data_IF_886921744673
#
_entry.id   IF_886921744673
#
_cell.length_a   1.000
_cell.length_b   1.000
_cell.length_c   1.000
_cell.angle_alpha   90.00
_cell.angle_beta   90.00
_cell.angle_gamma   90.00
#
_symmetry.space_group_name_H-M   'P 1'
#
loop_
_entity.id
_entity.type
_entity.pdbx_description
1 polymer ?
#
# COMPACT_ATOMS: atom_id res chain seq x y z
N UNK A 1 -2.51 9.19 -13.50
CA UNK A 1 -3.91 9.77 -13.66
C UNK A 1 -4.58 9.12 -15.06
N UNK A 2 -5.50 8.18 -15.02
CA UNK A 2 -6.15 7.44 -16.01
C UNK A 2 -7.52 8.02 -16.53
N UNK A 3 -7.54 8.42 -17.61
CA UNK A 3 -8.91 8.84 -18.40
C UNK A 3 -9.54 7.46 -18.74
N UNK A 4 -10.42 7.22 -18.86
CA UNK A 4 -11.40 6.04 -19.54
C UNK A 4 -12.70 6.50 -19.53
N UNK A 5 -13.01 7.33 -20.74
CA UNK A 5 -14.54 7.26 -21.18
C UNK A 5 -15.00 6.00 -21.32
N UNK A 6 -16.28 5.73 -20.40
CA UNK A 6 -17.51 5.48 -20.92
C UNK A 6 -18.79 6.15 -20.41
N UNK A 7 -19.36 6.44 -21.34
CA UNK A 7 -20.86 7.54 -21.13
C UNK A 7 -21.81 6.44 -20.90
N UNK A 8 -22.56 6.36 -19.53
CA UNK A 8 -24.33 6.67 -19.85
C UNK A 8 -24.92 7.26 -18.03
N UNK A 9 -25.43 8.39 -18.38
CA UNK A 9 -26.15 9.41 -18.08
C UNK A 9 -27.20 8.74 -17.13
N UNK A 10 -27.16 9.47 -15.47
CA UNK A 10 -28.12 9.96 -14.39
C UNK A 10 -27.62 11.24 -14.20
N UNK A 11 -28.50 12.17 -14.08
CA UNK A 11 -29.32 13.37 -13.71
C UNK A 11 -28.65 13.12 -11.86
N UNK A 12 -28.03 14.17 -11.42
CA UNK A 12 -27.85 14.41 -9.97
C UNK A 12 -28.57 15.85 -9.72
N UNK A 13 -28.83 16.63 -9.22
CA UNK A 13 -29.32 17.89 -8.07
C UNK A 13 -27.44 18.28 -7.75
N UNK A 14 -27.80 20.06 -7.98
CA UNK A 14 -26.90 20.98 -7.05
C UNK A 14 -26.37 20.76 -5.67
N UNK A 15 -24.90 20.32 -5.49
CA UNK A 15 -24.32 20.96 -4.74
C UNK A 15 -23.36 20.91 -4.54
N UNK A 16 -22.55 22.54 -4.40
CA UNK A 16 -21.56 23.19 -5.01
C UNK A 16 -20.12 22.22 -4.67
N UNK A 17 -19.63 21.12 -4.83
CA UNK A 17 -18.12 21.20 -5.33
C UNK A 17 -17.45 21.21 -7.01
N UNK A 18 -16.55 22.51 -7.19
CA UNK A 18 -16.10 22.62 -8.58
C UNK A 18 -14.40 21.40 -8.85
N UNK A 19 -14.82 20.15 -9.04
CA UNK A 19 -13.98 19.04 -9.81
C UNK A 19 -12.96 20.37 -10.58
N UNK A 20 -11.81 20.29 -10.48
CA UNK A 20 -11.30 21.17 -11.53
C UNK A 20 -10.33 19.95 -12.35
N UNK A 21 -11.18 19.79 -13.60
CA UNK A 21 -10.14 19.49 -14.38
C UNK A 21 -9.38 20.47 -14.59
N UNK A 22 -7.96 20.17 -15.13
CA UNK A 22 -6.79 21.11 -14.96
C UNK A 22 -7.09 21.47 -16.46
N UNK A 23 -7.25 22.88 -16.56
CA UNK A 23 -7.20 23.73 -17.77
C UNK A 23 -6.12 23.54 -18.47
N UNK A 24 -6.61 23.67 -19.50
CA UNK A 24 -4.80 24.11 -20.67
C UNK A 24 -4.70 25.44 -20.26
N UNK A 25 -5.37 26.20 -19.99
CA UNK A 25 -5.16 27.51 -18.53
C UNK A 25 -3.51 27.21 -17.83
N UNK A 26 -4.54 26.26 -16.97
CA UNK A 26 -2.95 25.74 -15.70
C UNK A 26 -1.79 25.00 -16.59
N UNK A 27 -1.86 24.17 -17.09
CA UNK A 27 -0.95 23.56 -17.87
C UNK A 27 0.03 24.35 -18.32
N UNK A 28 -0.48 25.71 -19.09
CA UNK A 28 0.37 26.54 -19.30
C UNK A 28 0.98 27.61 -18.24
N UNK A 29 -0.03 27.92 -17.37
CA UNK A 29 0.34 28.60 -16.54
C UNK A 29 1.62 27.90 -15.79
N UNK A 30 1.69 26.86 -15.59
CA UNK A 30 2.62 25.06 -14.58
C UNK A 30 3.70 25.73 -15.62
N UNK A 31 3.55 25.48 -17.50
CA UNK A 31 4.64 25.29 -17.86
C UNK A 31 5.54 27.38 -17.73
N UNK A 32 4.39 27.83 -18.14
CA UNK A 32 5.15 29.68 -17.34
C UNK A 32 5.54 29.81 -16.10
N UNK A 33 5.51 29.29 -15.00
CA UNK A 33 5.84 29.45 -14.19
C UNK A 33 7.22 28.27 -13.62
N UNK A 34 6.98 27.03 -14.04
CA UNK A 34 8.28 26.13 -13.61
C UNK A 34 8.80 26.40 -15.12
N UNK A 35 9.92 26.75 -15.07
CA UNK A 35 10.78 27.00 -16.08
C UNK A 35 11.08 25.71 -17.68
N UNK A 36 11.51 24.46 -16.74
CA UNK A 36 11.41 22.98 -17.54
C UNK A 36 10.38 22.02 -16.87
N UNK A 37 9.71 21.68 -17.38
CA UNK A 37 8.39 20.19 -17.00
C UNK A 37 9.27 19.16 -17.59
N UNK A 38 9.46 18.19 -17.37
CA UNK A 38 9.68 16.93 -18.15
C UNK A 38 8.39 15.93 -17.85
N UNK A 39 8.29 14.61 -18.54
CA UNK A 39 7.36 13.67 -18.09
C UNK A 39 8.11 12.67 -18.58
N UNK A 40 7.57 11.08 -17.78
CA UNK A 40 8.22 9.80 -18.48
C UNK A 40 6.65 9.05 -18.27
N UNK A 41 6.37 8.09 -18.52
CA UNK A 41 5.04 7.27 -18.69
C UNK A 41 5.51 5.98 -18.19
N UNK A 42 4.60 5.47 -17.79
CA UNK A 42 4.25 4.14 -17.02
C UNK A 42 5.27 3.01 -18.37
N UNK A 43 4.62 3.59 -19.20
CA UNK A 43 5.30 1.88 -19.93
C UNK A 43 6.24 2.57 -20.82
N UNK A 44 7.43 1.79 -20.94
CA UNK A 44 9.19 2.72 -21.89
C UNK A 44 9.41 1.38 -22.63
N UNK A 45 9.12 1.85 -24.03
CA UNK A 45 9.64 1.29 -25.19
C UNK A 45 10.51 1.91 -25.97
N UNK A 46 12.13 1.47 -25.84
CA UNK A 46 13.22 1.80 -26.46
C UNK A 46 13.16 1.00 -27.92
N UNK A 47 13.48 1.98 -29.08
CA UNK A 47 13.17 1.41 -30.23
C UNK A 47 15.02 0.76 -30.27
N UNK A 48 15.22 -0.57 -31.14
CA UNK A 48 16.22 -1.38 -31.32
C UNK A 48 17.09 -1.07 -33.29
N UNK A 49 18.09 -0.77 -33.24
CA UNK A 49 18.67 -0.17 -34.38
C UNK A 49 18.12 1.22 -35.61
N UNK A 50 18.06 1.95 -34.15
CA UNK A 50 18.35 3.83 -34.75
C UNK A 50 19.33 3.94 -35.26
N UNK A 51 18.74 4.59 -36.39
CA UNK A 51 19.66 5.75 -37.22
C UNK A 51 20.29 6.86 -36.10
N UNK A 52 21.78 6.91 -36.48
CA UNK A 52 22.25 7.95 -35.41
C UNK A 52 21.78 9.39 -35.46
N UNK A 53 20.97 10.26 -34.67
CA UNK A 53 20.85 10.93 -34.36
C UNK A 53 21.21 11.72 -33.18
N UNK A 54 21.62 12.98 -32.97
CA UNK A 54 22.36 13.65 -31.77
C UNK A 54 21.00 13.86 -30.85
N UNK A 55 20.94 13.24 -29.92
CA UNK A 55 19.65 14.00 -29.42
C UNK A 55 19.71 13.68 -27.89
N UNK A 56 19.50 15.16 -27.45
CA UNK A 56 19.98 15.47 -25.67
C UNK A 56 18.58 15.18 -24.96
N UNK A 57 17.64 14.75 -25.15
CA UNK A 57 16.55 14.50 -24.57
C UNK A 57 16.03 13.26 -24.72
N UNK A 58 15.24 12.57 -23.53
CA UNK A 58 14.80 11.14 -24.06
C UNK A 58 13.28 11.23 -24.12
N UNK A 59 12.51 10.83 -24.89
CA UNK A 59 11.16 10.60 -25.44
C UNK A 59 10.15 10.14 -24.40
N UNK A 60 8.84 10.29 -24.25
CA UNK A 60 7.73 9.79 -22.96
C UNK A 60 7.82 8.63 -22.92
N UNK A 61 7.90 7.77 -24.03
CA UNK A 61 7.82 6.10 -24.45
C UNK A 61 9.56 5.73 -23.91
N UNK A 62 10.38 6.48 -24.25
CA UNK A 62 11.52 5.97 -24.17
C UNK A 62 12.09 5.65 -25.49
N UNK A 63 11.16 6.11 -26.80
CA UNK A 63 11.92 5.14 -28.27
C UNK A 63 13.39 5.49 -28.45
N UNK A 64 13.78 6.44 -28.63
CA UNK A 64 14.64 7.02 -28.56
C UNK A 64 16.16 6.78 -27.53
N UNK A 65 15.94 6.04 -27.12
CA UNK A 65 17.08 5.21 -25.79
C UNK A 65 18.01 5.25 -26.46
N UNK A 66 18.29 4.71 -27.57
CA UNK A 66 19.76 4.17 -28.19
C UNK A 66 20.04 5.69 -28.68
N UNK A 67 19.70 6.03 -29.10
CA UNK A 67 20.46 7.42 -29.27
C UNK A 67 20.73 8.62 -28.62
N UNK A 68 19.93 8.07 -27.55
CA UNK A 68 20.20 9.65 -26.17
C UNK A 68 21.94 8.82 -25.44
N UNK A 69 21.19 7.15 -25.17
CA UNK A 69 22.42 7.48 -24.47
C UNK A 69 23.88 6.88 -25.37
N UNK A 70 24.12 6.83 -26.82
CA UNK A 70 24.34 7.01 -27.63
C UNK A 70 25.68 8.20 -27.16
N UNK A 71 24.25 9.57 -27.73
CA UNK A 71 24.63 10.77 -27.32
C UNK A 71 25.52 11.53 -26.35
N UNK A 72 25.24 10.35 -25.47
CA UNK A 72 25.75 10.76 -23.64
C UNK A 72 27.20 10.23 -23.48
N UNK A 73 27.53 9.21 -24.23
CA UNK A 73 28.32 8.32 -24.13
C UNK A 73 29.88 9.31 -25.43
N UNK A 74 29.79 10.29 -26.16
CA UNK A 74 29.98 10.55 -26.63
C UNK A 74 30.33 12.47 -26.10
N UNK A 75 29.27 12.92 -25.80
CA UNK A 75 29.38 13.97 -25.70
C UNK A 75 29.11 14.31 -23.66
N UNK A 76 28.35 13.77 -23.00
CA UNK A 76 27.87 13.67 -21.71
C UNK A 76 28.91 12.73 -20.61
N UNK A 77 30.03 12.02 -21.37
CA UNK A 77 30.56 10.90 -20.20
C UNK A 77 30.03 10.83 -18.78
N UNK A 78 30.04 12.08 -18.07
CA UNK A 78 30.08 11.64 -16.57
C UNK A 78 28.28 11.24 -16.15
N UNK A 79 27.61 12.00 -17.24
CA UNK A 79 26.13 11.74 -16.68
C UNK A 79 26.26 9.95 -17.88
N UNK A 80 26.70 9.60 -18.85
CA UNK A 80 26.45 8.09 -19.02
C UNK A 80 26.86 7.65 -18.29
N UNK A 81 27.92 7.58 -18.00
CA UNK A 81 28.72 6.74 -16.52
C UNK A 81 28.09 6.89 -15.23
N UNK A 82 27.32 7.31 -14.70
CA UNK A 82 26.17 7.83 -13.56
C UNK A 82 25.31 6.42 -14.25
N UNK A 83 24.34 6.85 -15.01
CA UNK A 83 23.36 5.69 -15.56
C UNK A 83 23.90 4.37 -15.95
N UNK A 84 25.15 4.10 -16.25
CA UNK A 84 25.05 3.08 -16.65
C UNK A 84 25.85 2.37 -15.19
N UNK A 85 26.56 2.74 -14.19
CA UNK A 85 26.82 2.61 -12.69
C UNK A 85 25.65 2.72 -12.18
N UNK A 86 24.62 2.96 -11.96
CA UNK A 86 23.47 2.54 -11.50
C UNK A 86 22.48 1.79 -11.96
N UNK A 87 22.78 1.45 -13.49
CA UNK A 87 21.96 0.22 -14.08
C UNK A 87 22.70 -1.11 -13.76
N UNK A 88 24.28 -1.07 -13.59
CA UNK A 88 25.27 -2.26 -13.24
C UNK A 88 24.53 -2.54 -11.49
N UNK A 89 24.12 -1.62 -10.84
CA UNK A 89 23.98 -1.74 -9.35
C UNK A 89 22.41 -2.50 -9.27
N UNK A 90 21.73 -2.03 -10.01
CA UNK A 90 20.03 -2.37 -10.35
C UNK A 90 20.29 -3.97 -10.60
N UNK A 91 20.86 -3.82 -11.89
CA UNK A 91 20.68 -5.53 -12.42
C UNK A 91 21.82 -6.30 -12.19
N UNK A 92 21.12 -7.62 -11.28
CA UNK A 92 22.59 -8.57 -11.23
C UNK A 92 22.93 -9.48 -11.97
N UNK A 93 24.05 -9.41 -12.12
CA UNK A 93 24.87 -10.11 -13.45
C UNK A 93 25.51 -9.05 -14.63
N UNK A 94 24.70 -8.03 -14.65
CA UNK A 94 25.42 -7.15 -15.59
C UNK A 94 26.64 -6.45 -15.27
N UNK A 95 27.44 -6.30 -15.93
CA UNK A 95 28.91 -6.17 -15.83
C UNK A 95 28.79 -4.60 -16.20
N UNK A 96 28.69 -4.30 -17.91
CA UNK A 96 28.78 -3.06 -18.70
C UNK A 96 28.00 -2.74 -19.80
N UNK A 97 27.69 -1.62 -19.68
CA UNK A 97 26.55 -1.34 -20.59
C UNK A 97 27.52 -0.45 -21.81
N UNK A 98 27.18 -0.58 -23.06
CA UNK A 98 27.76 -0.18 -24.07
C UNK A 98 27.03 0.02 -25.29
N UNK A 99 27.68 1.45 -25.85
CA UNK A 99 26.48 1.72 -26.89
C UNK A 99 27.34 1.85 -28.93
N UNK A 100 27.34 0.81 -28.92
CA UNK A 100 28.41 0.07 -30.32
C UNK A 100 27.88 1.10 -31.13
N UNK A 101 28.57 1.26 -32.45
CA UNK A 101 28.16 2.18 -33.48
C UNK A 101 28.02 0.32 -34.36
N UNK A 102 26.89 0.55 -35.69
CA UNK A 102 26.43 -0.83 -36.17
C UNK A 102 26.30 -0.07 -37.76
N UNK A 103 27.35 -0.71 -38.84
CA UNK A 103 27.54 -0.33 -39.77
C UNK A 103 26.41 -0.89 -41.01
N UNK A 104 25.37 -0.55 -41.45
CA UNK A 104 24.61 -1.30 -42.67
C UNK A 104 24.36 -0.48 -43.84
N UNK A 105 25.80 -0.88 -44.82
CA UNK A 105 25.55 -0.01 -45.79
C UNK A 105 25.64 0.87 -45.79
N UNK A 106 25.10 2.39 -46.26
CA UNK A 106 25.63 4.29 -45.95
C UNK A 106 24.62 4.32 -44.71
N UNK A 107 24.03 3.24 -44.27
CA UNK A 107 23.37 3.74 -42.57
C UNK A 107 24.16 3.01 -41.70
N UNK A 108 24.48 4.27 -41.32
CA UNK A 108 25.31 4.09 -39.37
C UNK A 108 24.61 4.04 -38.82
N UNK A 109 23.73 3.21 -37.55
CA UNK A 109 22.77 3.09 -36.80
C UNK A 109 23.99 2.72 -35.18
N UNK A 110 22.91 3.30 -34.28
CA UNK A 110 23.27 2.82 -32.75
C UNK A 110 22.29 1.58 -32.04
N UNK A 111 22.91 0.74 -31.01
CA UNK A 111 22.22 -0.32 -30.18
C UNK A 111 22.90 0.10 -29.15
N UNK A 112 22.21 -0.87 -27.60
CA UNK A 112 22.61 -0.43 -26.30
C UNK A 112 22.89 -2.29 -26.37
N UNK A 113 24.41 -2.48 -25.91
CA UNK A 113 24.71 -3.66 -25.75
C UNK A 113 24.87 -4.23 -24.33
N UNK A 114 24.26 -4.89 -23.74
CA UNK A 114 24.38 -5.15 -22.16
C UNK A 114 25.27 -5.82 -22.15
N UNK A 115 26.11 -6.53 -21.44
CA UNK A 115 27.71 -7.20 -21.02
C UNK A 115 26.53 -8.18 -19.63
N UNK A 116 26.40 -9.19 -19.90
CA UNK A 116 25.91 -10.40 -18.48
C UNK A 116 26.74 -11.07 -18.25
N UNK A 117 27.74 -11.59 -17.41
CA UNK A 117 28.48 -12.75 -17.20
C UNK A 117 29.30 -13.54 -18.43
N UNK A 118 29.55 -12.55 -19.26
CA UNK A 118 30.79 -12.38 -20.41
C UNK A 118 30.16 -12.72 -21.91
N UNK A 119 28.97 -12.14 -21.76
CA UNK A 119 28.24 -12.28 -22.93
C UNK A 119 27.38 -11.28 -23.18
N UNK A 120 27.44 -10.43 -24.31
CA UNK A 120 26.89 -9.60 -24.81
C UNK A 120 25.32 -9.74 -25.40
N UNK A 121 24.56 -8.96 -24.87
CA UNK A 121 22.86 -8.73 -25.46
C UNK A 121 22.41 -7.72 -25.95
N UNK A 122 22.20 -7.40 -26.79
CA UNK A 122 21.31 -6.33 -27.71
C UNK A 122 20.40 -6.03 -26.99
N UNK A 123 19.29 -4.90 -27.24
CA UNK A 123 18.41 -3.88 -26.83
C UNK A 123 17.13 -5.27 -26.76
N UNK A 124 17.04 -5.63 -28.25
CA UNK A 124 15.91 -6.72 -28.39
C UNK A 124 16.37 -7.95 -27.79
N UNK A 125 17.03 -8.42 -27.10
CA UNK A 125 17.62 -9.33 -26.18
C UNK A 125 17.43 -9.48 -24.47
N UNK A 126 17.42 -8.49 -24.47
CA UNK A 126 16.92 -8.14 -22.67
C UNK A 126 15.74 -8.34 -22.13
N UNK A 127 15.76 -8.59 -21.52
CA UNK A 127 14.10 -8.30 -20.76
C UNK A 127 13.66 -6.92 -21.05
N UNK A 128 11.78 -6.68 -21.10
CA UNK A 128 11.76 -5.81 -21.22
C UNK A 128 11.53 -4.48 -19.74
N UNK A 129 12.02 -5.59 -18.73
CA UNK A 129 11.61 -4.97 -17.49
C UNK A 129 13.36 -4.23 -17.29
N UNK A 130 14.08 -5.10 -18.03
CA UNK A 130 15.77 -4.06 -18.16
C UNK A 130 15.67 -3.33 -18.91
N UNK A 131 14.78 -2.82 -19.84
CA UNK A 131 14.81 -1.66 -21.30
C UNK A 131 14.27 -0.77 -20.16
N UNK A 132 12.92 -0.80 -19.17
CA UNK A 132 12.19 0.46 -18.86
C UNK A 132 13.15 1.04 -17.61
N UNK A 133 13.90 -0.08 -17.07
CA UNK A 133 14.41 0.38 -15.82
C UNK A 133 16.21 1.65 -16.32
N UNK A 134 16.51 1.20 -17.49
CA UNK A 134 17.44 2.12 -18.03
C UNK A 134 17.00 2.90 -18.87
N UNK A 135 15.97 3.19 -19.07
CA UNK A 135 15.17 4.56 -19.63
C UNK A 135 14.67 5.38 -18.52
N UNK A 136 14.03 4.77 -17.52
CA UNK A 136 13.63 5.84 -16.04
C UNK A 136 15.02 6.07 -15.93
N UNK A 137 16.02 5.09 -15.62
CA UNK A 137 17.63 5.54 -15.06
C UNK A 137 17.70 6.71 -16.15
N UNK A 138 17.79 7.00 -16.83
CA UNK A 138 18.45 7.90 -18.32
C UNK A 138 17.48 8.98 -17.80
N UNK A 139 16.20 8.89 -17.80
CA UNK A 139 15.35 10.01 -17.65
C UNK A 139 16.04 10.82 -16.18
N UNK A 140 16.01 9.82 -15.05
CA UNK A 140 16.27 10.79 -13.92
C UNK A 140 17.92 11.64 -13.79
N UNK A 141 18.71 10.97 -14.64
CA UNK A 141 20.21 11.69 -14.81
C UNK A 141 20.21 12.59 -15.68
N UNK A 142 19.09 12.74 -16.44
CA UNK A 142 19.22 13.94 -17.24
C UNK A 142 18.42 14.98 -16.74
N UNK A 143 17.18 14.92 -15.89
CA UNK A 143 16.34 15.78 -15.38
C UNK A 143 17.24 16.38 -14.05
N UNK A 144 18.11 15.69 -13.84
CA UNK A 144 18.83 16.21 -12.49
C UNK A 144 20.05 17.78 -12.95
N UNK A 145 19.36 18.61 -12.29
CA UNK A 145 19.66 20.25 -12.58
C UNK A 145 19.24 20.63 -13.44
N UNK A 146 18.95 19.96 -14.33
CA UNK A 146 18.48 20.41 -16.08
C UNK A 146 16.70 20.91 -15.74
N UNK A 147 16.27 20.07 -14.69
CA UNK A 147 14.91 20.26 -14.84
C UNK A 147 14.37 20.88 -13.06
N UNK A 148 13.03 21.29 -13.35
CA UNK A 148 12.64 22.15 -12.29
C UNK A 148 11.48 21.25 -11.67
N UNK A 149 10.74 20.65 -12.60
CA UNK A 149 9.92 19.23 -12.20
C UNK A 149 10.33 18.30 -13.10
N UNK A 150 9.78 17.06 -12.74
CA UNK A 150 9.91 15.67 -13.13
C UNK A 150 8.44 15.36 -12.21
N UNK A 151 8.04 14.59 -13.24
CA UNK A 151 6.71 13.69 -13.42
C UNK A 151 7.01 12.54 -13.88
N UNK A 152 6.78 11.29 -12.99
CA UNK A 152 7.05 10.05 -13.38
C UNK A 152 5.79 9.23 -12.91
N UNK A 153 5.25 8.25 -13.44
CA UNK A 153 4.08 7.53 -13.82
C UNK A 153 4.52 6.17 -13.05
N UNK A 154 4.18 5.55 -12.27
CA UNK A 154 4.59 4.05 -11.75
C UNK A 154 6.14 3.49 -12.10
N UNK A 155 7.53 3.88 -11.25
CA UNK A 155 8.32 3.64 -11.39
C UNK A 155 8.72 2.34 -11.20
N UNK A 156 8.13 1.51 -10.37
CA UNK A 156 7.81 0.30 -10.13
C UNK A 156 7.47 -0.66 -10.90
N UNK A 157 6.84 -0.26 -12.11
CA UNK A 157 6.41 -1.54 -12.78
C UNK A 157 7.67 -2.06 -13.53
N UNK A 158 7.24 -3.49 -13.83
CA UNK A 158 8.19 -4.25 -13.83
C UNK A 158 9.70 -4.65 -13.19
N UNK A 159 9.44 -3.93 -11.90
CA UNK A 159 10.70 -4.14 -11.42
C UNK A 159 10.42 -5.41 -10.05
N UNK A 160 11.78 -5.73 -9.71
CA UNK A 160 11.45 -6.39 -8.24
C UNK A 160 12.12 -5.29 -7.17
N UNK A 161 11.52 -5.62 -5.89
CA UNK A 161 11.68 -5.07 -5.04
C UNK A 161 12.80 -4.62 -4.73
N UNK A 162 14.05 -5.18 -4.62
CA UNK A 162 15.63 -4.76 -4.97
C UNK A 162 15.67 -3.17 -5.76
N UNK A 163 15.10 -3.47 -6.85
CA UNK A 163 15.72 -2.28 -8.04
C UNK A 163 14.78 -1.23 -7.96
N UNK A 164 13.12 -1.80 -7.35
CA UNK A 164 12.51 -0.34 -6.44
C UNK A 164 13.12 0.29 -5.66
N UNK A 165 13.90 -0.15 -4.49
CA UNK A 165 14.56 0.26 -3.30
C UNK A 165 15.29 1.28 -4.01
N UNK A 166 16.27 0.70 -5.50
CA UNK A 166 17.42 1.39 -5.46
C UNK A 166 16.50 2.47 -6.76
N UNK A 167 15.67 2.67 -7.55
CA UNK A 167 14.96 3.42 -7.88
C UNK A 167 14.41 4.68 -6.99
N UNK A 168 13.85 4.22 -6.37
CA UNK A 168 13.22 5.18 -5.27
C UNK A 168 14.86 6.10 -4.42
N UNK A 169 15.75 5.13 -3.94
CA UNK A 169 17.00 6.13 -3.32
C UNK A 169 17.38 7.35 -4.45
N UNK A 170 17.27 6.70 -5.84
CA UNK A 170 17.99 7.61 -6.53
C UNK A 170 16.83 8.85 -7.04
N UNK A 171 15.36 8.78 -7.11
CA UNK A 171 14.28 9.73 -7.07
C UNK A 171 14.53 10.74 -5.91
N UNK A 172 15.13 9.94 -4.45
CA UNK A 172 15.18 11.14 -3.17
C UNK A 172 16.22 11.50 -3.59
N UNK A 173 17.19 11.20 -3.75
CA UNK A 173 18.72 11.37 -3.84
C UNK A 173 18.84 13.30 -4.85
N UNK A 174 18.04 12.68 -6.29
CA UNK A 174 17.96 13.82 -7.22
C UNK A 174 16.85 15.07 -6.60
N UNK A 175 15.54 14.58 -5.99
CA UNK A 175 14.96 15.29 -5.34
C UNK A 175 15.41 16.12 -4.49
N UNK A 176 16.12 15.89 -3.74
CA UNK A 176 17.04 16.53 -2.04
C UNK A 176 17.99 17.69 -3.13
N UNK A 177 18.58 17.27 -3.97
CA UNK A 177 19.40 18.67 -4.61
C UNK A 177 18.85 19.08 -5.37
N UNK A 178 18.31 19.01 -6.45
CA UNK A 178 17.95 19.86 -7.36
C UNK A 178 16.70 20.00 -8.28
N UNK A 179 15.80 18.71 -8.34
CA UNK A 179 14.76 18.49 -9.51
C UNK A 179 13.36 18.23 -8.17
N UNK A 180 12.14 18.59 -8.09
CA UNK A 180 11.24 18.38 -8.05
C UNK A 180 10.25 17.56 -7.98
N UNK A 181 10.03 15.92 -7.81
CA UNK A 181 9.89 15.27 -8.34
C UNK A 181 8.23 15.01 -7.70
N UNK A 182 7.24 14.27 -8.46
CA UNK A 182 6.28 13.82 -8.56
C UNK A 182 6.06 12.17 -9.12
N UNK A 183 6.03 11.71 -8.45
CA UNK A 183 5.39 10.13 -8.39
C UNK A 183 4.20 9.98 -8.31
N UNK A 184 3.66 9.01 -9.12
CA UNK A 184 2.15 7.69 -8.93
C UNK A 184 2.38 6.67 -8.85
N UNK A 185 2.07 6.25 -7.94
CA UNK A 185 2.60 4.66 -7.40
C UNK A 185 1.12 3.98 -6.74
N UNK A 186 1.59 2.61 -6.73
CA UNK A 186 0.67 1.72 -5.51
C UNK A 186 1.63 0.95 -4.82
N UNK A 187 3.05 1.21 -4.72
CA UNK A 187 4.04 0.85 -4.12
C UNK A 187 4.11 0.67 -2.86
N UNK A 188 4.00 -0.40 -1.87
CA UNK A 188 3.95 -0.67 -0.55
C UNK A 188 5.84 -0.10 -0.23
N UNK A 189 6.14 -0.04 -1.37
CA UNK A 189 7.94 0.40 -0.73
C UNK A 189 8.00 1.56 -0.90
N UNK A 190 7.10 2.71 -2.07
CA UNK A 190 7.10 3.77 -2.39
C UNK A 190 6.51 4.47 -1.16
N UNK A 191 5.38 3.69 -0.74
CA UNK A 191 4.41 4.35 0.02
C UNK A 191 5.15 4.81 1.42
N UNK A 192 5.72 3.25 1.80
CA UNK A 192 6.19 3.18 3.39
C UNK A 192 7.50 3.54 3.34
N UNK A 193 8.76 4.09 2.58
CA UNK A 193 9.88 4.53 2.48
C UNK A 193 9.74 6.41 2.22
N UNK A 194 8.44 6.67 2.27
CA UNK A 194 8.04 7.85 2.16
C UNK A 194 7.33 8.74 3.14
N UNK A 195 7.99 9.94 3.45
CA UNK A 195 7.23 10.68 4.58
C UNK A 195 5.86 11.08 4.24
N UNK A 196 4.95 10.86 5.40
CA UNK A 196 3.30 11.01 5.08
C UNK A 196 3.04 12.61 4.88
N UNK A 197 3.54 13.29 5.20
CA UNK A 197 3.56 14.80 4.36
C UNK A 197 3.98 15.26 2.87
N UNK A 198 4.91 14.02 2.33
CA UNK A 198 5.19 14.27 0.50
C UNK A 198 3.88 13.23 0.46
N UNK A 199 3.24 12.38 1.01
CA UNK A 199 1.83 11.63 0.23
C UNK A 199 0.64 12.23 0.32
N UNK A 200 -0.10 12.39 -1.68
CA UNK A 200 -1.06 12.14 -2.07
C UNK A 200 -1.63 11.46 -2.05
N UNK A 201 -2.90 11.00 -1.13
CA UNK A 201 -3.98 10.04 -1.29
C UNK A 201 -5.04 10.84 -2.49
N UNK A 202 -4.78 10.14 -3.87
CA UNK A 202 -6.40 10.29 -4.34
C UNK A 202 -7.33 9.20 -4.47
N UNK A 203 -8.42 9.30 -4.87
CA UNK A 203 -9.41 8.61 -4.77
C UNK A 203 -10.23 9.31 -5.72
N UNK A 204 -11.30 7.93 -6.82
CA UNK A 204 -11.96 8.56 -7.67
C UNK A 204 -12.97 7.47 -7.59
N UNK A 205 -14.48 7.89 -6.67
CA UNK A 205 -15.78 7.84 -6.69
C UNK A 205 -16.69 8.55 -7.47
N UNK A 206 -16.97 8.52 -8.51
CA UNK A 206 -17.77 9.51 -9.40
C UNK A 206 -17.01 10.44 -9.71
N UNK A 207 -16.32 11.12 -8.97
CA UNK A 207 -15.51 12.18 -8.79
C UNK A 207 -13.89 12.11 -7.89
N UNK A 208 -13.06 12.98 -8.50
CA UNK A 208 -11.61 12.84 -7.90
C UNK A 208 -11.37 13.76 -6.87
N UNK A 209 -11.13 12.91 -5.12
CA UNK A 209 -10.54 13.37 -4.22
C UNK A 209 -8.75 13.66 -4.28
N UNK A 210 -8.66 14.61 -3.52
CA UNK A 210 -6.52 14.76 -3.20
C UNK A 210 -6.61 14.85 -1.83
N UNK A 211 -6.08 14.16 -1.11
CA UNK A 211 -6.12 14.50 0.43
C UNK A 211 -4.48 14.12 0.85
N UNK A 212 -4.07 15.65 1.23
CA UNK A 212 -2.59 15.46 2.01
C UNK A 212 -2.53 15.93 3.15
N UNK A 213 -1.49 16.07 3.98
CA UNK A 213 -0.87 16.18 5.18
C UNK A 213 -0.35 17.62 5.30
N UNK A 214 -0.94 18.39 5.82
CA UNK A 214 -0.47 19.83 5.50
C UNK A 214 0.64 19.77 6.71
N UNK A 215 0.75 19.18 7.56
CA UNK A 215 2.01 19.23 8.82
C UNK A 215 1.62 18.14 9.20
N UNK A 216 2.82 17.35 9.27
CA UNK A 216 2.76 16.24 9.99
C UNK A 216 3.83 16.57 10.96
N UNK A 217 3.40 15.86 12.19
CA UNK A 217 4.04 15.95 13.21
C UNK A 217 4.77 14.78 13.51
N UNK A 218 5.80 15.08 13.79
CA UNK A 218 7.45 13.76 14.38
C UNK A 218 6.37 12.66 14.34
N UNK A 219 5.67 12.89 15.40
CA UNK A 219 4.63 11.99 15.87
C UNK A 219 4.12 10.76 14.91
N UNK A 220 3.33 11.32 13.88
CA UNK A 220 3.20 10.47 12.41
C UNK A 220 4.39 9.49 11.91
N UNK A 221 6.13 10.21 11.61
CA UNK A 221 6.96 9.63 10.91
C UNK A 221 7.22 8.34 11.69
N UNK A 222 7.74 8.05 13.10
CA UNK A 222 7.51 6.96 13.74
C UNK A 222 7.19 6.27 14.28
N UNK A 223 5.82 5.81 13.69
CA UNK A 223 4.70 5.14 14.00
C UNK A 223 5.27 3.47 14.00
N UNK A 224 6.11 2.93 13.63
CA UNK A 224 6.37 2.05 13.19
C UNK A 224 5.60 0.76 12.48
N UNK A 225 4.28 1.59 12.12
CA UNK A 225 3.41 1.18 10.79
C UNK A 225 3.68 0.76 9.82
N UNK A 226 3.35 -0.11 8.87
CA UNK A 226 3.50 -0.08 7.95
C UNK A 226 2.36 0.88 6.57
N UNK A 227 2.55 2.02 6.50
CA UNK A 227 1.81 3.00 5.93
C UNK A 227 0.95 2.73 4.63
N UNK A 228 1.68 1.74 3.83
CA UNK A 228 1.15 1.47 2.71
C UNK A 228 -0.29 0.63 3.04
N UNK A 229 -0.54 -0.37 4.64
CA UNK A 229 -1.57 -0.89 5.11
C UNK A 229 -2.46 0.00 5.35
N UNK A 230 -2.62 1.16 5.46
CA UNK A 230 -3.81 1.82 5.95
C UNK A 230 -3.49 2.65 4.73
N UNK A 231 -2.91 3.62 4.06
CA UNK A 231 -3.11 4.50 3.16
C UNK A 231 -3.80 4.18 2.07
N UNK A 232 -3.52 2.96 1.32
CA UNK A 232 -4.26 2.14 0.31
C UNK A 232 -5.68 1.41 0.19
N UNK A 233 -5.55 1.12 2.31
CA UNK A 233 -7.14 0.46 2.39
C UNK A 233 -7.83 1.49 1.76
N UNK A 234 -9.73 0.85 1.54
CA UNK A 234 -10.74 1.93 1.78
C UNK A 234 -11.57 1.76 3.28
N UNK A 235 -10.86 1.06 4.38
CA UNK A 235 -11.22 1.21 5.19
C UNK A 235 -10.58 0.25 6.41
N UNK A 236 -9.86 0.88 7.76
CA UNK A 236 -8.50 0.24 8.97
C UNK A 236 -9.53 -0.35 9.84
N UNK A 237 -9.55 -1.12 10.29
CA UNK A 237 -10.18 -2.21 11.30
C UNK A 237 -8.85 -2.14 12.34
N UNK A 238 -8.05 -1.66 13.34
CA UNK A 238 -7.84 -2.36 14.24
C UNK A 238 -8.13 -2.74 15.14
N UNK A 239 -7.03 -3.93 15.60
CA UNK A 239 -7.43 -5.37 16.49
C UNK A 239 -6.15 -5.28 17.38
N UNK A 240 -6.60 -5.81 18.67
CA UNK A 240 -5.68 -5.81 19.87
C UNK A 240 -4.53 -6.99 19.56
N UNK A 241 -5.02 -8.28 18.09
CA UNK A 241 -3.69 -8.98 18.54
C UNK A 241 -4.34 -9.93 16.99
N UNK A 242 -3.06 -10.83 16.57
CA UNK A 242 -3.19 -11.56 15.13
C UNK A 242 -4.76 -12.31 15.29
N UNK A 243 -4.28 -13.33 16.54
CA UNK A 243 -5.92 -13.90 16.45
C UNK A 243 -7.25 -13.44 16.42
N UNK A 244 -7.47 -12.27 16.88
CA UNK A 244 -8.73 -11.20 16.55
C UNK A 244 -9.00 -11.13 15.07
N UNK A 245 -7.77 -10.00 14.06
CA UNK A 245 -7.87 -9.97 12.90
C UNK A 245 -8.07 -11.78 12.30
N UNK A 246 -7.94 -13.00 12.90
CA UNK A 246 -7.88 -14.30 11.81
C UNK A 246 -9.09 -14.77 12.36
N UNK A 247 -9.40 -14.53 13.18
CA UNK A 247 -10.97 -15.11 13.98
C UNK A 247 -12.04 -14.02 12.96
N UNK A 248 -11.93 -12.56 13.22
CA UNK A 248 -12.90 -12.06 12.34
C UNK A 248 -12.96 -11.96 11.07
N UNK A 249 -12.09 -11.81 10.11
CA UNK A 249 -11.56 -12.06 8.54
C UNK A 249 -12.12 -13.49 8.68
N UNK A 250 -11.99 -14.61 9.19
CA UNK A 250 -12.81 -15.96 8.83
C UNK A 250 -14.47 -16.19 9.50
N UNK A 251 -14.72 -15.17 10.12
CA UNK A 251 -16.37 -15.18 10.40
C UNK A 251 -16.81 -14.25 9.85
N UNK A 252 -16.20 -13.00 9.35
CA UNK A 252 -16.68 -12.49 8.21
C UNK A 252 -17.43 -13.33 6.75
N UNK A 253 -15.92 -14.34 6.58
CA UNK A 253 -16.37 -14.91 5.07
C UNK A 253 -17.38 -15.89 5.49
N UNK A 254 -17.84 -16.46 6.27
CA UNK A 254 -18.95 -17.62 6.69
C UNK A 254 -19.99 -16.68 6.73
N UNK A 255 -19.86 -15.30 6.94
CA UNK A 255 -21.22 -14.35 6.83
C UNK A 255 -21.83 -13.91 5.26
N UNK A 256 -20.83 -14.48 4.69
CA UNK A 256 -20.61 -13.85 2.99
C UNK A 256 -19.89 -12.91 2.22
N UNK A 257 -18.88 -11.88 3.42
CA UNK A 257 -18.44 -10.98 3.36
C UNK A 257 -17.06 -11.24 3.29
N UNK A 258 -15.99 -10.60 2.51
CA UNK A 258 -14.47 -10.97 2.52
C UNK A 258 -13.73 -9.50 2.28
N UNK A 259 -13.52 -9.45 3.80
CA UNK A 259 -13.14 -7.75 3.80
C UNK A 259 -11.83 -7.55 3.29
N UNK A 260 -11.04 -8.53 2.58
CA UNK A 260 -10.03 -8.38 1.55
C UNK A 260 -10.50 -8.28 0.34
N UNK A 261 -11.48 -8.19 -0.18
CA UNK A 261 -12.23 -8.30 -1.24
C UNK A 261 -12.68 -6.37 -1.44
N UNK A 262 -13.12 -5.89 -0.19
CA UNK A 262 -13.72 -5.30 0.00
C UNK A 262 -13.23 -3.68 0.65
N UNK A 263 -11.29 -3.74 0.41
CA UNK A 263 -10.14 -2.90 0.67
C UNK A 263 -10.33 -2.81 2.36
N UNK A 264 -10.88 -3.53 3.24
CA UNK A 264 -10.63 -3.27 4.30
C UNK A 264 -9.46 -4.10 4.97
N UNK A 265 -8.67 -3.26 5.59
CA UNK A 265 -6.85 -3.53 5.80
C UNK A 265 -7.14 -4.02 7.93
N UNK A 266 -6.96 -4.72 8.21
CA UNK A 266 -6.90 -5.18 9.43
C UNK A 266 -5.35 -4.61 9.81
N UNK A 267 -5.19 -4.09 11.26
CA UNK A 267 -3.89 -3.71 11.67
C UNK A 267 -3.87 -4.00 13.20
N UNK A 268 -2.83 -5.15 13.69
CA UNK A 268 -2.81 -5.22 15.16
C UNK A 268 -2.14 -4.48 15.62
N UNK A 269 -2.13 -3.97 17.08
CA UNK A 269 -2.19 -3.15 18.08
C UNK A 269 -1.15 -3.43 19.04
N UNK A 270 -0.88 -4.73 19.02
CA UNK A 270 0.14 -5.41 20.35
C UNK A 270 -0.76 -5.03 21.56
N UNK A 271 -1.98 -4.96 21.48
CA UNK A 271 -2.76 -4.74 22.99
C UNK A 271 -3.02 -3.03 23.18
N UNK A 272 -3.89 -3.19 24.25
CA UNK A 272 -4.38 -1.89 24.68
C UNK A 272 -3.36 -0.40 25.23
N UNK A 273 -2.72 -0.78 25.35
CA UNK A 273 -1.73 0.00 25.79
C UNK A 273 -1.14 0.97 24.38
N UNK A 274 -1.04 -0.38 23.65
CA UNK A 274 -0.41 0.90 22.38
C UNK A 274 -1.79 1.91 21.32
N UNK A 275 -3.10 1.23 21.65
CA UNK A 275 -4.64 2.47 21.55
C UNK A 275 -3.97 3.59 22.14
N UNK A 276 -3.42 2.99 23.22
CA UNK A 276 -3.33 4.64 24.27
C UNK A 276 -2.21 5.53 23.54
N UNK A 277 -0.80 4.59 23.43
CA UNK A 277 0.20 5.58 22.65
C UNK A 277 -0.07 5.81 21.54
N UNK A 278 -0.15 5.19 20.47
CA UNK A 278 -0.26 5.40 18.80
C UNK A 278 -1.63 5.91 18.89
N UNK A 279 -2.91 5.37 19.14
CA UNK A 279 -4.01 6.16 18.52
C UNK A 279 -4.37 6.79 18.26
N UNK A 280 -3.86 7.88 19.09
CA UNK A 280 -3.86 9.26 18.74
C UNK A 280 -3.21 9.79 17.50
N UNK A 281 -2.15 9.61 17.21
CA UNK A 281 -1.38 9.74 15.46
C UNK A 281 -1.90 9.27 14.79
N UNK A 282 -2.25 7.54 14.77
CA UNK A 282 -2.88 6.81 13.60
C UNK A 282 -4.75 7.72 13.74
N UNK A 283 -5.87 7.99 14.73
CA UNK A 283 -6.41 8.89 14.12
C UNK A 283 -6.58 9.64 13.53
N UNK A 284 -5.08 10.70 13.80
CA UNK A 284 -4.52 11.98 12.95
C UNK A 284 -4.57 11.66 11.66
N UNK A 285 -3.54 10.56 11.94
CA UNK A 285 -3.47 10.40 10.06
C UNK A 285 -4.34 9.92 8.89
N UNK A 286 -5.42 8.63 9.85
CA UNK A 286 -6.86 8.58 8.85
C UNK A 286 -7.41 9.75 8.80
N UNK A 287 -7.98 10.35 9.56
CA UNK A 287 -8.49 12.01 9.47
C UNK A 287 -8.24 12.72 8.08
N UNK A 288 -6.39 13.04 8.34
CA UNK A 288 -6.34 13.78 7.29
C UNK A 288 -6.11 13.28 5.71
N UNK A 289 -6.09 11.80 5.54
CA UNK A 289 -6.45 10.94 4.71
C UNK A 289 -7.75 10.58 4.03
N UNK A 290 -8.82 10.92 4.95
CA UNK A 290 -10.17 10.73 4.88
C UNK A 290 -10.36 9.35 4.61
N UNK A 291 -9.71 8.12 5.97
CA UNK A 291 -9.87 7.08 5.47
C UNK A 291 -10.81 6.26 6.66
N UNK A 292 -12.16 6.01 6.41
CA UNK A 292 -12.61 5.01 7.78
C UNK A 292 -12.00 4.55 8.19
N UNK A 293 -12.34 4.03 9.49
CA UNK A 293 -11.33 3.22 10.80
C UNK A 293 -12.21 2.81 11.72
N UNK A 294 -12.34 1.65 12.51
CA UNK A 294 -12.73 1.02 13.69
C UNK A 294 -11.44 1.02 14.58
N UNK A 295 -11.84 0.83 15.25
CA UNK A 295 -10.64 -0.18 16.71
C UNK A 295 -11.56 -0.91 17.59
N UNK A 296 -11.11 -2.38 17.78
CA UNK A 296 -11.84 -2.95 17.84
C UNK A 296 -10.82 -3.72 19.48
N UNK A 297 -11.59 -3.61 20.84
CA UNK A 297 -10.77 -3.89 21.52
C UNK A 297 -12.02 -4.55 22.84
N UNK A 298 -11.26 -5.60 23.54
CA UNK A 298 -12.36 -6.13 24.67
C UNK A 298 -12.25 -5.22 26.11
N UNK A 299 -13.10 -5.31 26.79
CA UNK A 299 -13.26 -4.61 28.00
C UNK A 299 -12.57 -5.11 29.03
N UNK A 300 -11.78 -6.00 29.08
CA UNK A 300 -10.86 -6.59 29.85
C UNK A 300 -11.32 -6.09 31.49
N UNK A 301 -12.60 -6.76 31.66
CA UNK A 301 -13.66 -6.65 33.02
C UNK A 301 -14.29 -5.08 33.38
N UNK A 302 -14.04 -4.37 32.54
CA UNK A 302 -14.50 -3.49 32.70
C UNK A 302 -15.99 -3.29 31.94
N UNK A 303 -16.39 -2.26 31.69
CA UNK A 303 -17.72 -1.94 31.55
C UNK A 303 -17.51 -1.26 30.18
N UNK A 304 -18.16 -2.03 28.70
CA UNK A 304 -17.94 -1.77 27.44
C UNK A 304 -18.10 -0.07 27.29
N UNK A 305 -18.90 0.68 28.18
CA UNK A 305 -18.85 2.18 27.21
C UNK A 305 -18.15 2.88 28.48
N UNK A 306 -17.71 2.65 29.54
CA UNK A 306 -16.72 3.10 30.04
C UNK A 306 -15.22 3.36 29.41
N UNK A 307 -14.80 1.73 29.10
CA UNK A 307 -13.83 1.94 28.09
C UNK A 307 -13.63 2.30 27.17
N UNK A 308 -14.57 2.52 26.06
CA UNK A 308 -14.61 3.17 24.81
C UNK A 308 -14.78 4.51 25.14
N UNK A 309 -15.44 5.23 26.72
CA UNK A 309 -14.97 6.66 26.75
C UNK A 309 -13.98 6.76 27.23
N UNK A 310 -12.84 6.21 28.01
CA UNK A 310 -11.68 6.14 27.93
C UNK A 310 -10.79 6.67 26.77
N UNK A 311 -10.87 5.62 25.86
CA UNK A 311 -10.26 5.48 24.79
C UNK A 311 -10.36 7.18 24.18
N UNK A 312 -11.42 7.06 23.26
CA UNK A 312 -12.45 8.45 22.92
C UNK A 312 -11.77 9.55 24.02
N UNK A 313 -11.53 9.67 25.24
CA UNK A 313 -11.35 10.33 25.60
C UNK A 313 -9.50 10.90 25.80
N UNK A 314 -8.51 9.68 25.88
CA UNK A 314 -7.66 9.75 25.70
C UNK A 314 -6.84 10.55 24.24
N UNK A 315 -7.41 9.85 23.09
CA UNK A 315 -7.38 10.49 21.69
C UNK A 315 -8.01 11.67 21.84
N UNK A 316 -8.48 11.62 21.96
CA UNK A 316 -8.81 13.53 22.13
C UNK A 316 -8.54 14.36 22.96
N UNK A 317 -7.30 14.01 23.89
CA UNK A 317 -7.07 14.46 25.12
C UNK A 317 -6.32 16.32 24.82
N UNK A 318 -5.56 16.53 23.42
CA UNK A 318 -5.51 17.74 22.82
C UNK A 318 -6.58 17.78 21.71
N UNK A 319 -6.74 19.45 21.77
CA UNK A 319 -7.42 19.93 21.12
C UNK A 319 -6.87 19.91 19.72
N UNK A 320 -7.91 20.25 18.73
CA UNK A 320 -7.49 20.05 17.18
C UNK A 320 -8.30 20.22 16.33
N UNK A 321 -7.78 20.40 15.02
CA UNK A 321 -9.05 20.61 13.60
C UNK A 321 -9.88 18.71 13.37
N UNK A 322 -9.10 18.24 14.54
CA UNK A 322 -9.54 16.66 14.60
C UNK A 322 -10.23 15.84 15.43
N UNK A 323 -10.96 14.77 15.60
CA UNK A 323 -11.16 14.04 16.66
C UNK A 323 -11.82 12.73 16.10
N UNK A 324 -11.99 12.06 17.19
CA UNK A 324 -12.84 10.83 16.80
C UNK A 324 -14.10 10.79 18.32
N UNK A 325 -14.52 9.84 17.59
CA UNK A 325 -16.31 9.69 18.09
C UNK A 325 -15.86 8.15 18.84
N UNK A 326 -17.24 8.23 19.35
CA UNK A 326 -17.42 6.85 20.27
C UNK A 326 -18.00 5.74 19.11
N UNK A 327 -18.29 5.89 17.87
CA UNK A 327 -18.80 5.47 16.72
C UNK A 327 -17.47 4.61 16.10
N UNK A 328 -16.20 4.97 16.61
CA UNK A 328 -15.47 4.67 15.49
C UNK A 328 -14.67 3.38 16.88
N UNK A 329 -15.23 3.09 17.54
CA UNK A 329 -14.97 1.65 18.88
C UNK A 329 -15.63 1.04 19.25
N UNK A 330 -15.71 -0.05 18.71
CA UNK A 330 -16.27 -1.52 19.49
C UNK A 330 -15.87 -2.33 20.22
N UNK A 331 -16.25 -2.07 21.28
CA UNK A 331 -15.63 -3.04 22.93
C UNK A 331 -16.37 -4.00 22.82
N UNK A 332 -15.98 -5.57 22.52
CA UNK A 332 -16.28 -6.51 23.16
C UNK A 332 -16.76 -6.65 24.18
N UNK A 333 -17.96 -7.57 25.21
CA UNK A 333 -18.12 -7.61 26.19
C UNK A 333 -17.09 -8.76 26.90
N UNK A 334 -16.84 -9.87 26.19
CA UNK A 334 -16.09 -10.63 26.53
C UNK A 334 -14.48 -9.90 27.28
N UNK A 335 -13.47 -11.09 27.63
CA UNK A 335 -12.00 -10.70 27.59
C UNK A 335 -11.23 -11.17 26.82
N UNK A 336 -11.95 -11.52 25.57
CA UNK A 336 -11.10 -11.92 24.30
C UNK A 336 -11.96 -12.65 23.61
N UNK A 337 -11.54 -12.90 22.25
CA UNK A 337 -12.00 -13.78 21.13
C UNK A 337 -12.38 -14.94 21.75
N UNK A 338 -11.41 -15.72 22.64
CA UNK A 338 -11.91 -16.72 22.81
C UNK A 338 -13.54 -16.97 23.73
N UNK A 339 -13.99 -15.91 24.62
CA UNK A 339 -15.08 -16.04 25.13
C UNK A 339 -16.21 -16.21 24.31
N UNK A 340 -15.71 -15.81 22.85
CA UNK A 340 -17.45 -16.18 21.70
C UNK A 340 -17.30 -17.24 21.50
N UNK A 341 -16.07 -17.81 21.20
CA UNK A 341 -15.42 -19.20 20.47
C UNK A 341 -16.39 -20.15 21.23
N UNK A 342 -16.13 -19.94 22.58
CA UNK A 342 -16.48 -21.26 23.31
C UNK A 342 -18.50 -21.62 23.54
N UNK A 343 -18.86 -20.30 22.39
CA UNK A 343 -20.26 -20.25 22.55
C UNK A 343 -20.58 -21.30 21.00
N UNK A 344 -20.05 -21.67 20.37
CA UNK A 344 -20.15 -22.18 19.29
C UNK A 344 -19.57 -23.86 19.34
N UNK A 345 -20.06 -24.65 20.28
CA UNK A 345 -19.52 -25.77 20.18
C UNK A 345 -19.80 -26.75 19.29
N UNK A 346 -20.43 -26.90 18.23
CA UNK A 346 -20.83 -27.63 17.06
C UNK A 346 -19.52 -27.01 15.90
N UNK A 347 -18.76 -26.04 16.25
CA UNK A 347 -17.58 -25.18 15.11
C UNK A 347 -16.46 -26.02 15.94
N UNK A 348 -16.43 -26.01 17.71
CA UNK A 348 -15.21 -26.89 17.84
C UNK A 348 -14.98 -28.17 17.35
N UNK A 349 -16.82 -28.88 18.22
CA UNK A 349 -16.65 -30.54 17.85
C UNK A 349 -16.19 -30.72 16.21
N UNK A 350 -16.46 -30.18 15.32
CA UNK A 350 -15.73 -30.13 14.05
C UNK A 350 -14.57 -30.18 13.94
N UNK A 351 -13.80 -29.03 14.25
CA UNK A 351 -12.27 -29.12 14.46
C UNK A 351 -11.62 -30.33 15.34
N UNK A 352 -12.27 -30.42 16.36
CA UNK A 352 -11.38 -31.88 17.39
C UNK A 352 -12.20 -33.17 17.21
N UNK A 353 -12.90 -33.35 16.30
CA UNK A 353 -13.42 -34.39 15.64
C UNK A 353 -14.46 -35.07 17.01
N UNK A 354 -14.91 -34.33 17.93
CA UNK A 354 -15.71 -34.75 19.18
C UNK A 354 -17.66 -34.20 19.12
N UNK A 355 -18.16 -34.85 19.51
CA UNK A 355 -19.41 -34.76 19.45
C UNK A 355 -19.99 -33.12 20.47
N UNK A 356 -20.64 -32.45 19.56
CA UNK A 356 -21.50 -31.40 20.29
C UNK A 356 -21.44 -30.86 21.67
N UNK A 357 -21.93 -32.43 21.95
CA UNK A 357 -22.37 -32.38 23.93
C UNK A 357 -21.48 -32.93 24.42
N UNK A 358 -20.83 -33.45 24.14
CA UNK A 358 -18.96 -33.62 24.63
C UNK A 358 -18.18 -32.30 25.18
N UNK A 359 -18.29 -31.41 24.17
CA UNK A 359 -17.47 -30.04 24.16
C UNK A 359 -18.41 -29.15 24.69
N UNK A 360 -20.16 -29.06 25.12
CA UNK A 360 -21.08 -28.65 25.59
C UNK A 360 -20.25 -28.47 27.33
N UNK A 361 -20.40 -30.14 27.39
CA UNK A 361 -19.96 -30.52 28.31
C UNK A 361 -18.64 -30.17 29.17
N UNK A 362 -18.19 -30.14 28.54
CA UNK A 362 -16.73 -29.08 29.15
C UNK A 362 -16.54 -27.95 29.58
N UNK A 363 -17.65 -26.95 28.33
CA UNK A 363 -17.60 -25.55 28.54
C UNK A 363 -18.28 -25.26 29.96
N UNK A 364 -19.36 -26.24 30.21
CA UNK A 364 -19.95 -25.73 31.66
C UNK A 364 -19.47 -26.10 32.82
N UNK A 365 -18.07 -26.51 32.45
CA UNK A 365 -17.72 -27.43 34.30
C UNK A 365 -16.14 -26.07 34.59
N UNK A 366 -15.67 -25.03 33.37
CA UNK A 366 -14.88 -24.15 33.50
C UNK A 366 -15.10 -22.85 33.09
N UNK A 367 -15.36 -21.69 34.02
CA UNK A 367 -15.43 -20.47 33.75
C UNK A 367 -14.52 -19.74 32.49
N UNK A 368 -13.46 -20.20 32.73
CA UNK A 368 -12.20 -19.73 31.80
C UNK A 368 -12.53 -19.84 30.27
N UNK A 369 -12.33 -19.13 29.41
CA UNK A 369 -12.42 -19.62 28.45
C UNK A 369 -11.08 -20.19 27.30
N UNK A 370 -10.09 -19.94 27.98
CA UNK A 370 -9.19 -20.09 27.16
C UNK A 370 -8.74 -21.66 28.10
N UNK A 371 -8.45 -21.99 29.26
CA UNK A 371 -8.67 -22.63 29.88
C UNK A 371 -9.33 -24.20 29.40
N UNK A 372 -10.60 -23.89 28.81
CA UNK A 372 -11.50 -24.63 28.84
C UNK A 372 -11.19 -25.05 27.36
N UNK A 373 -11.24 -24.07 26.06
CA UNK A 373 -10.40 -24.45 25.00
C UNK A 373 -9.06 -25.52 25.01
N UNK A 374 -8.33 -25.08 25.95
CA UNK A 374 -6.71 -25.28 26.16
C UNK A 374 -7.56 -27.29 26.66
N UNK A 375 -8.40 -27.35 27.31
CA UNK A 375 -8.70 -28.83 28.17
C UNK A 375 -9.41 -29.60 26.70
N UNK A 376 -10.35 -29.12 26.30
CA UNK A 376 -10.40 -29.38 24.95
C UNK A 376 -9.66 -29.82 24.07
N UNK A 377 -8.76 -29.07 23.60
CA UNK A 377 -7.39 -29.67 22.26
C UNK A 377 -6.72 -30.49 23.18
N UNK A 378 -6.31 -30.32 24.18
CA UNK A 378 -5.63 -31.42 25.00
C UNK A 378 -5.93 -32.97 24.77
N UNK A 379 -7.35 -32.95 25.46
CA UNK A 379 -8.24 -34.13 25.29
C UNK A 379 -8.49 -34.94 24.33
N UNK A 380 -8.67 -34.24 22.86
CA UNK A 380 -8.69 -34.63 21.43
C UNK A 380 -8.06 -35.04 20.42
N UNK A 381 -6.95 -34.20 20.42
CA UNK A 381 -5.90 -33.51 19.39
C UNK A 381 -4.72 -33.93 20.01
N UNK A 382 -4.48 -33.88 21.41
CA UNK A 382 -3.40 -33.59 22.24
C UNK A 382 -1.98 -32.51 21.51
N UNK A 383 -3.28 -31.51 21.92
CA UNK A 383 -1.58 -30.31 21.47
C UNK A 383 -2.92 -29.16 22.80
N UNK A 384 -2.35 -28.18 22.64
CA UNK A 384 -1.86 -26.75 23.30
C UNK A 384 -3.05 -25.86 22.42
N UNK A 385 -4.06 -25.40 23.22
CA UNK A 385 -4.58 -24.68 22.36
C UNK A 385 -4.05 -23.21 21.75
N UNK A 386 -3.50 -23.24 20.20
CA UNK A 386 -3.20 -22.14 19.57
C UNK A 386 -4.17 -20.92 19.31
N UNK A 387 -4.55 -19.75 19.91
CA UNK A 387 -5.34 -18.96 19.53
C UNK A 387 -5.62 -18.06 18.60
N UNK A 388 -4.55 -18.09 17.44
CA UNK A 388 -4.58 -18.05 15.96
C UNK A 388 -4.96 -19.13 15.34
N UNK A 389 -4.21 -19.86 15.62
CA UNK A 389 -4.54 -21.36 14.12
C UNK A 389 -6.00 -21.81 14.87
N UNK A 390 -6.42 -22.22 15.97
CA UNK A 390 -7.09 -23.09 16.30
C UNK A 390 -8.49 -22.36 16.60
N UNK A 391 -8.25 -20.84 16.73
CA UNK A 391 -9.07 -19.76 17.08
C UNK A 391 -9.62 -19.93 15.53
N UNK A 392 -9.09 -19.54 13.98
CA UNK A 392 -9.60 -19.48 12.64
C UNK A 392 -10.00 -20.67 12.35
N UNK A 393 -9.56 -22.20 12.66
CA UNK A 393 -10.41 -23.15 12.55
C UNK A 393 -11.88 -23.34 13.02
N UNK A 394 -11.65 -22.55 14.36
CA UNK A 394 -13.12 -22.62 14.82
C UNK A 394 -14.01 -21.94 14.43
N UNK A 395 -13.50 -20.55 13.55
CA UNK A 395 -14.14 -19.77 13.02
C UNK A 395 -14.67 -20.01 11.74
N UNK A 396 -13.87 -20.70 10.95
CA UNK A 396 -14.23 -21.51 9.76
C UNK A 396 -15.22 -22.36 10.02
N UNK A 397 -15.28 -23.35 11.27
CA UNK A 397 -16.37 -24.27 11.28
C UNK A 397 -17.84 -23.78 11.84
N UNK A 398 -18.11 -22.36 12.12
CA UNK A 398 -18.89 -21.87 12.17
C UNK A 398 -20.11 -21.52 11.58
N UNK A 399 -21.31 -21.59 11.66
CA UNK A 399 -22.49 -21.39 10.99
C UNK A 399 -23.23 -19.85 11.10
N UNK A 400 -23.28 -19.73 10.31
CA UNK A 400 -24.10 -17.84 10.10
C UNK A 400 -24.90 -17.99 11.89
N UNK A 401 -25.95 -19.20 11.66
CA UNK A 401 -26.91 -18.88 12.55
C UNK A 401 -26.55 -19.02 14.10
N UNK A 402 -25.00 -19.63 14.81
CA UNK A 402 -24.35 -19.81 15.49
C UNK A 402 -23.74 -18.61 15.78
N UNK A 403 -23.26 -17.92 14.86
CA UNK A 403 -22.32 -16.67 15.25
C UNK A 403 -22.92 -15.77 16.83
N UNK A 404 -22.22 -15.45 17.31
CA UNK A 404 -22.64 -15.06 18.47
C UNK A 404 -23.06 -13.61 18.24
N UNK A 405 -24.12 -13.50 18.59
CA UNK A 405 -24.50 -11.78 18.13
C UNK A 405 -23.83 -10.52 18.44
N UNK A 406 -23.09 -10.05 19.31
CA UNK A 406 -22.27 -9.31 19.55
C UNK A 406 -20.64 -9.63 18.35
N UNK A 407 -20.70 -10.58 17.97
CA UNK A 407 -19.73 -11.01 16.90
C UNK A 407 -20.05 -10.71 15.45
N UNK A 408 -21.62 -10.53 15.48
CA UNK A 408 -22.24 -10.38 14.15
C UNK A 408 -22.40 -9.15 14.21
N UNK A 409 -22.57 -8.42 14.98
CA UNK A 409 -22.98 -6.99 14.93
C UNK A 409 -21.84 -6.03 14.82
N UNK A 410 -20.71 -6.76 15.53
CA UNK A 410 -19.24 -6.43 14.83
C UNK A 410 -18.92 -6.74 13.62
N UNK A 411 -19.44 -7.54 12.75
CA UNK A 411 -19.23 -8.03 11.45
C UNK A 411 -19.82 -7.00 10.70
N UNK A 412 -21.30 -6.74 11.27
CA UNK A 412 -21.68 -5.97 10.47
C UNK A 412 -21.62 -4.47 10.57
N UNK A 413 -20.96 -4.02 11.40
CA UNK A 413 -20.55 -3.15 11.20
C UNK A 413 -19.35 -2.49 10.83
N UNK A 414 -18.41 -3.22 10.41
CA UNK A 414 -17.75 -3.42 9.30
C UNK A 414 -17.86 -3.32 8.49
N UNK A 415 -18.42 -4.07 7.79
CA UNK A 415 -19.34 -4.20 6.55
C UNK A 415 -20.13 -2.69 5.98
N UNK A 416 -20.18 -2.04 7.15
CA UNK A 416 -21.08 -1.01 6.50
C UNK A 416 -19.81 0.26 6.76
N UNK A 417 -18.81 0.29 7.40
CA UNK A 417 -17.93 1.35 7.15
C UNK A 417 -17.84 1.53 5.18
N UNK A 418 -17.98 2.88 5.39
CA UNK A 418 -17.40 3.35 3.77
C UNK A 418 -16.64 3.07 3.18
N UNK A 419 -16.68 2.19 2.33
CA UNK A 419 -15.87 1.77 1.22
C UNK A 419 -16.18 2.16 -0.12
N UNK A 420 -14.91 2.91 -0.78
CA UNK A 420 -14.62 4.03 -1.35
C UNK A 420 -14.36 3.17 -2.93
#
# INVERSE_FOLDING_TARGET
MYYHTDRQSKTVEQSDYTGYVLTEGLRRSIREYTGHVDEIGAIRRAEDDTEIKVRSSLARDAANLSNVLHTLSQNQKEKYQRIASEYIEIMEGVTDLTTPIQQSGSITSTTIEVIENKNSYQLDEISSGSMEILALLTKLVLAEKETSLLIIEEPELHLHLEAEREVLRLITEISEETTQILVTTHSDVFVNSTRAGQIVRVVRDGSTTCRAVDSVGQELEDLGYDKSGFLQASAVVFVEGKSDERVIKQLSKVMGYDSNKHGIEFVELDGEGNIKSDGRSLVKLLYSFDIPYLFVSDSHESDPDDVRDELVSHINIREGDWHTTPEHFYILSGYGIEDYLIQMPQAIGSVVEARPENVLDMINKVDDAQAVLNQIFNKYLNAEYNKSEHGMLIAKHANESNIPEELRDLILHIQSLPQE
#
